data_IF_977039912273
#
_entry.id   IF_977039912273
#
_cell.length_a   1.000
_cell.length_b   1.000
_cell.length_c   1.000
_cell.angle_alpha   90.00
_cell.angle_beta   90.00
_cell.angle_gamma   90.00
#
_symmetry.space_group_name_H-M   'P 1'
#
loop_
_entity.id
_entity.type
_entity.pdbx_description
1 polymer ?
#
# COMPACT_ATOMS: atom_id res chain seq x y z
N UNK A 1 -6.48 4.91 -5.01
CA UNK A 1 -5.90 5.94 -5.72
C UNK A 1 -5.23 5.75 -7.27
N UNK A 2 -5.19 6.75 -8.29
CA UNK A 2 -4.64 6.03 -9.53
C UNK A 2 -4.08 5.75 -9.94
N UNK A 3 -3.11 6.27 -9.23
CA UNK A 3 -1.25 5.58 -9.21
C UNK A 3 -1.36 3.97 -8.71
N UNK A 4 -1.98 3.47 -7.67
CA UNK A 4 -2.08 2.19 -6.89
C UNK A 4 -2.96 0.94 -7.85
N UNK A 5 -4.43 2.15 -9.16
CA UNK A 5 -4.78 1.10 -9.96
C UNK A 5 -3.88 0.93 -11.31
N UNK A 6 -3.10 1.82 -11.75
CA UNK A 6 -2.12 1.30 -12.42
C UNK A 6 -1.61 0.34 -11.82
N UNK A 7 -0.31 0.43 -10.99
CA UNK A 7 0.11 -0.43 -10.48
C UNK A 7 -0.25 -1.73 -10.31
N UNK A 8 -1.60 -2.43 -9.74
CA UNK A 8 -2.44 -3.07 -9.44
C UNK A 8 -2.53 -3.96 -10.73
N UNK A 9 -3.65 -2.75 -11.94
CA UNK A 9 -3.84 -3.23 -13.31
C UNK A 9 -2.55 -4.03 -13.74
N UNK A 10 -1.30 -3.54 -13.32
CA UNK A 10 -0.24 -4.09 -13.90
C UNK A 10 0.22 -5.34 -13.20
N UNK A 11 0.41 -5.41 -11.97
CA UNK A 11 0.26 -6.61 -11.45
C UNK A 11 -0.30 -7.64 -11.45
N UNK A 12 -1.61 -7.78 -11.30
CA UNK A 12 -2.75 -8.83 -11.89
C UNK A 12 -2.36 -9.18 -13.33
N UNK A 13 -2.14 -8.37 -14.10
CA UNK A 13 -1.83 -8.73 -15.07
C UNK A 13 -0.62 -9.85 -16.08
N UNK A 14 0.03 -9.70 -15.29
CA UNK A 14 1.17 -10.58 -15.02
C UNK A 14 1.39 -11.76 -13.96
N UNK A 15 0.33 -11.47 -12.85
CA UNK A 15 0.80 -12.42 -11.50
C UNK A 15 -0.80 -12.90 -11.75
N UNK A 16 -1.54 -12.75 -12.37
CA UNK A 16 -3.31 -13.09 -12.53
C UNK A 16 -3.47 -14.79 -11.79
N UNK A 17 -2.01 -15.31 -13.36
CA UNK A 17 -2.57 -16.93 -13.71
C UNK A 17 -1.21 -17.61 -12.80
N UNK A 18 -1.26 -18.74 -12.11
CA UNK A 18 -1.02 -19.38 -11.45
C UNK A 18 -1.34 -19.27 -10.10
N UNK A 19 -0.33 -20.22 -9.34
CA UNK A 19 -0.42 -19.98 -7.65
C UNK A 19 -0.04 -18.85 -6.78
N UNK A 20 0.14 -17.22 -7.62
CA UNK A 20 0.55 -16.42 -7.09
C UNK A 20 -0.32 -15.39 -6.54
N UNK A 21 -0.38 -14.71 -5.81
CA UNK A 21 -1.73 -13.90 -5.06
C UNK A 21 -0.69 -12.23 -5.28
N UNK A 22 -1.95 -11.35 -5.51
CA UNK A 22 -1.88 -9.89 -5.26
C UNK A 22 -2.70 -9.50 -4.64
N UNK A 23 -2.33 -8.78 -3.52
CA UNK A 23 -2.83 -8.36 -3.04
C UNK A 23 -2.91 -7.06 -2.82
N UNK A 24 -3.66 -6.11 -2.68
CA UNK A 24 -3.76 -4.33 -3.19
C UNK A 24 -4.52 -3.92 -1.96
N UNK A 25 -4.08 -2.69 -1.10
CA UNK A 25 -4.76 -2.05 -0.20
C UNK A 25 -5.07 -3.03 1.46
N UNK A 26 -3.87 -3.39 1.30
CA UNK A 26 -3.85 -3.90 2.43
C UNK A 26 -3.79 -3.32 3.90
N UNK A 27 -4.64 -3.24 4.64
CA UNK A 27 -4.51 -2.84 5.86
C UNK A 27 -3.72 -3.78 7.06
N UNK A 28 -3.14 -3.03 7.84
CA UNK A 28 -2.21 -3.82 9.04
C UNK A 28 -2.47 -3.22 10.21
N UNK A 29 -3.04 -3.80 11.36
CA UNK A 29 -2.90 -2.85 12.57
C UNK A 29 -1.23 -3.23 13.17
N UNK A 30 -0.94 -2.18 13.74
CA UNK A 30 0.30 -1.71 14.28
C UNK A 30 -0.32 -1.98 16.02
N UNK A 31 1.85 -2.63 16.37
CA UNK A 31 1.47 -2.74 17.83
C UNK A 31 1.20 -1.31 19.25
N UNK A 32 0.89 -0.46 18.21
CA UNK A 32 0.61 1.01 18.99
C UNK A 32 -0.90 1.19 18.74
N UNK A 33 -1.71 0.06 17.90
CA UNK A 33 -2.94 0.37 17.84
C UNK A 33 -3.63 1.30 16.44
N UNK A 34 -2.52 1.94 15.95
CA UNK A 34 -2.64 2.47 14.79
C UNK A 34 -2.97 1.69 13.74
N UNK A 35 -3.68 1.76 12.03
CA UNK A 35 -3.11 1.19 11.13
C UNK A 35 -1.97 1.52 10.38
N UNK A 36 -1.45 0.78 9.30
CA UNK A 36 -1.00 0.72 8.10
C UNK A 36 -1.33 0.00 6.88
N UNK A 37 -1.59 0.94 5.99
CA UNK A 37 -1.59 -0.15 4.61
C UNK A 37 -0.66 -0.32 3.68
N UNK A 38 -0.52 -0.94 2.93
CA UNK A 38 0.42 -1.85 2.20
C UNK A 38 -0.18 -1.59 0.72
N UNK A 39 0.00 -0.63 -0.04
CA UNK A 39 -0.48 -0.62 -1.79
C UNK A 39 -0.67 -1.76 -2.32
N UNK A 40 0.51 -2.72 -2.47
CA UNK A 40 0.83 -3.91 -3.41
C UNK A 40 1.63 -4.78 -2.47
N UNK A 41 0.90 -6.25 -2.29
CA UNK A 41 1.57 -7.56 -1.68
C UNK A 41 1.60 -8.69 -2.85
N UNK A 42 2.72 -8.76 -3.35
CA UNK A 42 2.51 -9.85 -4.57
C UNK A 42 3.15 -11.20 -3.78
N UNK A 43 2.70 -12.58 -3.66
CA UNK A 43 3.22 -13.52 -3.08
C UNK A 43 3.10 -14.69 -3.97
N UNK A 44 4.11 -15.10 -4.52
CA UNK A 44 4.17 -16.19 -5.49
C UNK A 44 5.96 -16.78 -4.99
N UNK A 45 5.70 -18.05 -5.78
CA UNK A 45 7.28 -18.71 -6.21
C UNK A 45 7.83 -18.36 -6.66
N UNK A 46 8.31 -16.76 -7.33
CA UNK A 46 9.37 -15.64 -7.82
C UNK A 46 9.81 -14.85 -6.71
N UNK A 47 9.41 -14.91 -5.73
CA UNK A 47 9.36 -13.92 -4.69
C UNK A 47 8.32 -13.06 -4.09
N UNK A 48 8.60 -12.75 -2.80
CA UNK A 48 7.23 -11.89 -2.08
C UNK A 48 8.05 -10.63 -2.40
N UNK A 49 6.81 -9.75 -3.08
CA UNK A 49 7.39 -8.16 -3.27
C UNK A 49 6.45 -6.86 -2.47
N UNK A 50 6.27 -6.57 -1.82
CA UNK A 50 6.26 -5.42 -1.04
C UNK A 50 6.48 -3.95 -2.15
N UNK A 51 5.24 -3.27 -2.69
CA UNK A 51 5.11 -2.39 -3.52
C UNK A 51 4.49 -0.81 -3.00
N UNK A 52 5.34 0.04 -2.42
CA UNK A 52 4.82 1.23 -2.50
C UNK A 52 4.79 2.64 -3.39
N UNK A 53 3.42 2.90 -3.64
CA UNK A 53 2.57 3.41 -5.29
C UNK A 53 2.87 4.56 -4.32
N UNK A 54 3.45 5.99 -5.00
CA UNK A 54 3.79 7.22 -5.59
C UNK A 54 2.98 7.54 -6.94
N UNK A 55 1.97 8.58 -6.78
CA UNK A 55 1.55 9.45 -7.91
C UNK A 55 1.77 10.85 -7.75
N UNK A 56 3.05 11.25 -8.10
CA UNK A 56 3.58 12.44 -7.83
C UNK A 56 4.05 13.29 -8.95
N UNK A 57 3.74 14.27 -9.18
CA UNK A 57 4.01 15.32 -10.62
C UNK A 57 4.52 16.78 -10.23
N UNK A 58 5.60 16.91 -10.37
CA UNK A 58 6.51 18.29 -9.79
C UNK A 58 8.23 17.92 -9.42
N UNK A 59 8.72 17.98 -8.49
CA UNK A 59 10.06 17.86 -7.95
C UNK A 59 10.22 17.38 -6.39
N UNK A 60 11.11 16.75 -6.40
CA UNK A 60 11.11 15.88 -5.08
C UNK A 60 13.01 16.03 -4.83
N UNK A 61 13.04 16.33 -3.63
CA UNK A 61 14.59 16.38 -2.99
C UNK A 61 14.38 16.01 -1.50
N UNK A 62 15.57 14.89 -1.31
CA UNK A 62 15.94 14.73 -0.09
C UNK A 62 16.71 13.51 0.09
N UNK A 63 17.22 12.94 0.66
CA UNK A 63 18.13 11.97 1.26
C UNK A 63 17.61 10.74 1.66
N UNK A 64 18.05 9.60 1.33
CA UNK A 64 17.63 8.57 1.83
C UNK A 64 17.54 8.19 3.97
N UNK A 65 18.23 9.03 4.73
CA UNK A 65 18.31 9.35 5.67
C UNK A 65 17.47 10.40 6.14
N UNK A 66 16.57 11.14 5.65
CA UNK A 66 15.72 12.30 5.71
C UNK A 66 14.21 11.05 6.13
N UNK A 67 14.43 11.70 7.20
CA UNK A 67 12.67 11.51 7.36
C UNK A 67 11.37 11.82 6.67
N UNK A 68 11.50 12.94 6.00
CA UNK A 68 10.67 13.52 5.43
C UNK A 68 11.39 13.94 4.14
N UNK A 69 11.07 13.87 2.84
CA UNK A 69 11.38 14.67 1.59
C UNK A 69 10.71 15.95 1.66
N UNK A 70 11.65 16.82 0.74
CA UNK A 70 10.48 17.84 0.30
C UNK A 70 9.88 17.95 -1.72
N UNK A 71 9.00 18.33 -1.21
CA UNK A 71 7.76 17.98 -2.14
C UNK A 71 7.46 19.25 -2.97
N UNK A 72 7.96 19.80 -4.14
CA UNK A 72 7.13 21.22 -4.61
C UNK A 72 6.29 20.36 -6.11
N UNK A 73 5.32 20.48 -5.92
CA UNK A 73 4.15 20.23 -6.95
C UNK A 73 4.30 21.11 -8.03
N UNK A 74 3.56 20.61 -9.05
CA UNK A 74 3.61 22.02 -10.49
C UNK A 74 3.18 23.19 -10.52
N UNK A 75 2.45 23.68 -9.83
CA UNK A 75 2.24 24.87 -9.27
C UNK A 75 3.23 25.35 -8.34
N UNK A 76 4.03 24.95 -8.11
CA UNK A 76 5.23 25.47 -7.23
C UNK A 76 4.74 25.28 -5.78
N UNK A 77 4.00 25.27 -4.80
CA UNK A 77 3.72 24.34 -4.12
C UNK A 77 4.24 23.63 -3.32
N UNK A 78 5.46 23.97 -2.44
CA UNK A 78 6.18 23.39 -1.15
C UNK A 78 5.23 22.66 -0.44
N UNK A 79 5.39 21.41 -0.01
CA UNK A 79 5.12 20.45 1.01
C UNK A 79 6.26 19.26 1.44
N UNK A 80 6.07 18.75 2.63
CA UNK A 80 6.70 17.30 3.18
C UNK A 80 5.98 16.00 2.92
N UNK A 81 6.99 15.35 2.15
CA UNK A 81 6.33 13.47 2.06
C UNK A 81 6.87 12.96 2.95
N UNK A 82 6.42 12.06 3.70
CA UNK A 82 7.29 11.05 4.34
C UNK A 82 8.03 9.98 3.72
N UNK A 83 9.27 10.08 3.99
CA UNK A 83 9.96 9.00 3.09
C UNK A 83 10.00 7.67 2.76
N UNK A 84 9.35 7.07 1.61
CA UNK A 84 8.55 6.52 1.38
C UNK A 84 9.38 5.01 1.55
N UNK A 85 10.78 5.23 1.58
CA UNK A 85 11.67 3.71 1.75
C UNK A 85 11.36 4.06 3.21
N UNK A 86 11.45 4.88 4.09
CA UNK A 86 11.06 4.40 5.28
C UNK A 86 9.43 3.56 5.91
N UNK A 87 8.60 4.29 4.65
CA UNK A 87 7.12 3.60 4.90
C UNK A 87 7.43 2.45 4.50
N UNK A 88 7.54 1.51 3.43
CA UNK A 88 7.99 0.45 2.66
C UNK A 88 8.99 -0.54 3.69
N UNK A 89 10.33 0.25 4.35
CA UNK A 89 10.63 -0.74 5.60
C UNK A 89 9.88 -0.54 6.50
N UNK A 90 9.12 -0.32 6.93
CA UNK A 90 7.96 -0.43 7.95
C UNK A 90 7.10 -1.31 7.39
N UNK A 91 6.17 -1.54 6.27
CA UNK A 91 5.61 -2.32 5.75
C UNK A 91 6.36 -4.37 5.89
N UNK A 92 7.74 -4.23 5.04
CA UNK A 92 8.53 -5.57 5.15
C UNK A 92 8.92 -5.70 6.54
N UNK A 93 8.57 -5.05 7.92
CA UNK A 93 8.91 -5.47 9.09
C UNK A 93 7.57 -6.15 9.42
N UNK A 94 6.57 -5.56 9.18
CA UNK A 94 4.86 -5.91 9.44
C UNK A 94 4.81 -7.42 8.79
N UNK A 95 4.99 -7.97 6.79
CA UNK A 95 4.90 -8.68 6.46
C UNK A 95 5.85 -9.92 6.83
N UNK A 96 7.15 -9.47 7.42
CA UNK A 96 7.85 -10.46 7.73
C UNK A 96 7.80 -10.80 9.49
N UNK A 97 7.09 -10.24 10.03
CA UNK A 97 6.55 -10.87 11.44
C UNK A 97 5.36 -11.77 11.36
N UNK A 98 4.38 -11.30 9.93
CA UNK A 98 3.54 -12.05 9.85
C UNK A 98 3.74 -13.28 9.45
N UNK A 99 4.59 -13.35 8.04
CA UNK A 99 4.69 -14.75 7.58
C UNK A 99 5.37 -15.64 8.15
N UNK A 100 6.43 -15.08 9.32
CA UNK A 100 7.20 -15.88 9.96
C UNK A 100 8.98 -16.35 9.41
N UNK A 101 8.48 -15.13 8.12
CA UNK A 101 10.15 -15.29 7.55
C UNK A 101 10.96 -13.99 7.67
N UNK A 102 12.55 -13.89 7.10
CA UNK A 102 13.27 -13.22 7.30
C UNK A 102 13.12 -12.05 6.46
N UNK A 103 13.35 -10.74 6.78
CA UNK A 103 12.95 -9.59 5.81
C UNK A 103 13.90 -9.11 4.49
N UNK A 104 15.12 -10.11 4.69
CA UNK A 104 15.53 -10.42 3.12
C UNK A 104 15.33 -11.21 2.53
N UNK A 105 14.29 -12.27 2.67
CA UNK A 105 13.26 -13.20 2.15
C UNK A 105 12.16 -11.93 1.29
N UNK A 106 11.77 -10.83 1.93
CA UNK A 106 10.65 -10.23 0.93
C UNK A 106 11.33 -8.90 0.20
N UNK A 107 11.64 -8.36 -0.65
CA UNK A 107 11.84 -7.83 -2.10
C UNK A 107 10.67 -6.37 -1.85
N UNK A 108 11.62 -5.11 -1.08
CA UNK A 108 11.11 -3.81 -1.28
C UNK A 108 10.97 -2.95 -2.37
N UNK A 109 9.59 -2.59 -3.13
CA UNK A 109 10.47 -1.32 -3.70
C UNK A 109 9.28 -0.18 -3.94
N UNK A 110 9.67 0.93 -3.99
CA UNK A 110 8.75 2.15 -4.11
C UNK A 110 8.74 1.95 -5.19
N UNK A 111 7.49 2.79 -6.21
CA UNK A 111 7.44 2.95 -7.63
C UNK A 111 6.70 4.65 -7.75
N UNK A 112 7.06 5.44 -8.50
CA UNK A 112 6.41 6.61 -8.51
C UNK A 112 6.20 6.48 -10.04
N UNK A 113 4.34 6.27 -9.80
CA UNK A 113 3.56 6.20 -11.83
C UNK A 113 3.67 7.65 -12.34
N UNK A 114 3.86 8.89 -11.48
CA UNK A 114 3.60 10.34 -11.75
C UNK A 114 4.92 10.77 -12.29
N UNK A 115 4.79 11.91 -13.01
CA UNK A 115 6.49 12.64 -13.85
C UNK A 115 7.07 13.65 -12.93
N UNK A 116 6.91 12.99 -11.69
CA UNK A 116 8.07 13.94 -10.43
C UNK A 116 9.60 14.06 -10.66
N UNK A 117 10.39 15.00 -11.18
CA UNK A 117 12.07 14.83 -11.29
C UNK A 117 12.35 14.89 -10.00
N UNK A 118 13.41 13.88 -10.10
CA UNK A 118 14.37 13.56 -8.75
C UNK A 118 15.38 14.79 -8.48
N UNK A 119 15.71 15.14 -7.39
CA UNK A 119 17.13 15.90 -7.49
C UNK A 119 18.51 14.62 -6.67
N UNK A 120 19.45 15.45 -7.13
CA UNK A 120 20.71 14.55 -7.23
C UNK A 120 21.19 13.32 -6.06
N UNK A 121 20.84 13.68 -4.80
CA UNK A 121 20.75 12.57 -4.03
C UNK A 121 19.70 11.81 -3.84
N UNK A 122 18.61 11.78 -4.62
CA UNK A 122 17.65 10.57 -4.64
C UNK A 122 17.98 9.98 -5.94
N UNK A 123 18.60 10.58 -6.62
CA UNK A 123 18.37 9.62 -8.06
C UNK A 123 19.92 8.65 -7.64
N UNK A 124 20.74 8.67 -6.98
CA UNK A 124 21.55 7.59 -6.59
C UNK A 124 21.22 6.12 -6.10
N UNK A 125 19.96 7.27 -5.55
CA UNK A 125 18.83 5.62 -5.21
C UNK A 125 17.74 5.16 -6.05
N UNK A 126 18.03 5.48 -7.19
CA UNK A 126 16.78 5.67 -8.37
C UNK A 126 17.93 4.80 -9.08
N UNK A 127 17.68 3.15 -9.91
CA UNK A 127 18.42 2.38 -10.09
C UNK A 127 17.67 0.94 -9.84
N UNK A 128 18.49 -0.45 -10.54
CA UNK A 128 17.43 -1.44 -9.76
C UNK A 128 17.15 -2.31 -8.50
N UNK A 129 17.80 -1.42 -7.62
CA UNK A 129 17.41 -1.66 -6.34
C UNK A 129 16.22 -0.94 -5.61
N UNK A 130 15.88 0.50 -5.35
CA UNK A 130 14.53 0.27 -4.63
C UNK A 130 13.82 1.10 -4.78
N UNK A 131 14.52 2.62 -6.16
CA UNK A 131 13.08 2.98 -6.00
C UNK A 131 12.55 3.12 -7.75
N UNK A 132 11.63 3.01 -8.23
CA UNK A 132 11.05 2.75 -9.79
C UNK A 132 10.55 3.71 -10.35
N UNK A 133 10.34 3.69 -11.48
CA UNK A 133 9.33 4.96 -12.15
C UNK A 133 8.54 4.22 -13.08
N UNK A 134 7.18 4.29 -13.45
CA UNK A 134 6.14 3.61 -13.69
C UNK A 134 5.95 2.72 -13.30
N UNK A 135 5.82 1.48 -14.34
CA UNK A 135 5.40 -0.01 -13.98
C UNK A 135 6.35 -1.21 -14.51
N UNK A 136 6.77 -0.81 -15.21
CA UNK A 136 8.00 -1.54 -16.15
C UNK A 136 9.13 -2.55 -15.62
N UNK A 137 9.06 -2.40 -14.06
CA UNK A 137 9.83 -3.08 -13.05
C UNK A 137 9.14 -4.44 -12.82
N UNK A 138 7.90 -4.02 -13.00
CA UNK A 138 7.38 -5.86 -12.69
C UNK A 138 7.02 -6.80 -13.89
N UNK A 139 7.76 -6.45 -15.31
CA UNK A 139 7.73 -7.24 -15.83
C UNK A 139 9.24 -7.85 -15.33
N UNK A 140 10.22 -7.12 -15.02
CA UNK A 140 11.23 -8.07 -14.58
C UNK A 140 10.78 -9.34 -13.43
N UNK A 141 10.41 -8.46 -12.07
CA UNK A 141 9.75 -9.40 -11.55
C UNK A 141 9.00 -10.66 -11.75
N UNK A 142 8.54 -10.83 -12.59
CA UNK A 142 7.61 -11.38 -13.71
C UNK A 142 8.50 -12.51 -14.20
N UNK A 143 9.39 -12.32 -14.89
CA UNK A 143 10.48 -13.02 -15.56
C UNK A 143 11.37 -13.66 -13.91
N UNK A 144 11.69 -13.31 -13.05
CA UNK A 144 12.30 -14.13 -12.03
C UNK A 144 11.85 -15.79 -11.84
N UNK A 145 13.40 -16.38 -11.69
CA UNK A 145 12.89 -17.70 -11.71
C UNK A 145 11.97 -18.04 -10.40
N UNK A 146 11.41 -19.51 -10.79
CA UNK A 146 10.39 -19.84 -9.46
C UNK A 146 10.97 -20.48 -8.52
N UNK A 147 12.27 -20.01 -7.83
CA UNK A 147 13.16 -21.05 -7.00
C UNK A 147 13.06 -19.69 -5.71
N UNK A 148 12.55 -18.81 -5.83
CA UNK A 148 12.28 -18.20 -4.37
C UNK A 148 11.53 -19.00 -3.08
N UNK A 149 10.25 -19.75 -3.14
CA UNK A 149 9.55 -20.39 -2.12
C UNK A 149 8.71 -21.49 -3.20
N UNK A 150 8.32 -22.12 -2.40
CA UNK A 150 7.20 -23.81 -2.81
C UNK A 150 6.12 -23.14 -3.20
N UNK A 151 5.77 -24.37 -3.69
CA UNK A 151 4.30 -23.93 -3.90
C UNK A 151 3.48 -24.14 -2.76
N UNK A 152 4.00 -25.32 -1.39
CA UNK A 152 3.05 -25.44 -0.20
C UNK A 152 3.39 -24.02 0.69
N UNK A 153 4.73 -23.61 0.99
CA UNK A 153 4.96 -22.28 1.12
C UNK A 153 4.31 -20.72 0.35
N UNK A 154 4.34 -20.49 -0.27
CA UNK A 154 3.20 -19.52 -1.25
C UNK A 154 1.85 -20.05 -0.82
N UNK A 155 1.30 -21.00 -0.70
CA UNK A 155 -0.09 -21.72 -0.38
C UNK A 155 -0.11 -21.13 1.37
N UNK A 156 0.20 -21.38 1.97
CA UNK A 156 0.46 -21.28 3.49
C UNK A 156 0.58 -19.65 3.70
N UNK A 157 1.05 -18.65 3.29
CA UNK A 157 1.48 -17.38 3.25
C UNK A 157 0.36 -16.86 2.90
N UNK A 158 -0.34 -17.32 1.70
CA UNK A 158 -1.66 -16.11 1.34
C UNK A 158 -2.94 -16.73 1.89
N UNK A 159 -3.05 -18.00 2.83
CA UNK A 159 -3.83 -18.63 3.55
C UNK A 159 -3.56 -17.38 5.32
N UNK A 160 -2.31 -16.96 5.38
CA UNK A 160 -2.33 -16.55 6.66
C UNK A 160 -2.46 -14.99 6.33
N UNK A 161 -2.78 -14.05 5.24
CA UNK A 161 -2.70 -13.27 4.60
C UNK A 161 -4.22 -12.78 4.22
N UNK A 162 -4.70 -14.07 4.01
CA UNK A 162 -6.27 -13.81 3.77
C UNK A 162 -6.88 -13.40 5.16
N UNK A 163 -6.53 -14.42 5.99
CA UNK A 163 -7.40 -14.46 7.64
C UNK A 163 -6.54 -13.31 8.11
N UNK A 164 -5.48 -12.60 8.08
CA UNK A 164 -5.16 -11.29 8.80
C UNK A 164 -6.22 -10.52 8.01
N UNK A 165 -6.19 -10.36 6.58
CA UNK A 165 -7.41 -9.44 6.05
C UNK A 165 -8.92 -9.48 6.48
N UNK A 166 -9.26 -10.32 6.02
CA UNK A 166 -10.56 -10.77 7.33
C UNK A 166 -10.83 -10.47 8.41
N UNK A 167 -9.41 -10.43 9.44
CA UNK A 167 -9.59 -10.21 10.57
C UNK A 167 -9.81 -8.09 10.71
N UNK A 168 -9.08 -8.04 10.16
CA UNK A 168 -9.22 -6.48 10.23
C UNK A 168 -10.23 -5.74 9.49
N UNK A 169 -11.16 -6.08 8.94
CA UNK A 169 -12.28 -5.78 8.01
C UNK A 169 -13.29 -5.94 9.01
N UNK A 170 -13.05 -7.09 9.59
CA UNK A 170 -14.12 -7.42 11.09
C UNK A 170 -14.08 -6.09 12.50
N UNK A 171 -12.29 -6.11 12.54
CA UNK A 171 -11.72 -5.13 13.40
C UNK A 171 -12.47 -4.00 13.09
N UNK A 172 -12.21 -3.14 11.42
CA UNK A 172 -13.08 -2.03 10.84
C UNK A 172 -14.44 -2.42 11.21
N UNK A 173 -15.58 -3.29 10.73
CA UNK A 173 -16.06 -3.06 11.06
C UNK A 173 -16.55 -2.92 12.26
N UNK A 174 -16.61 -3.60 13.06
CA UNK A 174 -16.72 -3.46 14.81
C UNK A 174 -16.40 -1.68 15.29
N UNK A 175 -15.52 -1.30 14.99
CA UNK A 175 -14.63 0.34 15.47
C UNK A 175 -15.49 1.32 14.55
N UNK A 176 -16.12 0.70 13.15
CA UNK A 176 -17.03 1.38 12.99
C UNK A 176 -18.23 1.99 13.10
N UNK A 177 -18.64 0.58 13.74
CA UNK A 177 -20.24 0.47 14.63
C UNK A 177 -20.07 0.89 16.31
N UNK A 178 -19.00 1.03 16.41
CA UNK A 178 -18.83 1.15 18.08
C UNK A 178 -18.69 2.89 17.69
N UNK A 179 -17.86 3.39 16.42
CA UNK A 179 -17.83 4.92 16.64
C UNK A 179 -19.56 5.59 16.56
N UNK A 180 -20.02 4.77 15.13
CA UNK A 180 -21.09 5.36 14.78
C UNK A 180 -21.84 5.05 16.12
N UNK A 181 -22.08 4.43 17.29
CA UNK A 181 -23.09 4.14 18.54
C UNK A 181 -22.53 5.16 18.70
N UNK A 182 -21.30 5.83 19.29
CA UNK A 182 -20.60 6.69 20.40
C UNK A 182 -21.49 8.11 19.68
N UNK A 183 -21.08 8.12 18.64
CA UNK A 183 -21.90 9.91 18.01
C UNK A 183 -23.26 9.37 18.25
N UNK A 184 -23.91 8.40 18.10
CA UNK A 184 -25.60 8.53 17.99
C UNK A 184 -25.77 8.69 19.43
N UNK A 185 -25.18 8.13 20.51
CA UNK A 185 -25.31 8.24 21.98
C UNK A 185 -24.91 9.68 22.31
N UNK A 186 -24.02 10.48 21.63
CA UNK A 186 -23.38 11.63 21.58
C UNK A 186 -24.13 12.66 21.19
N UNK A 187 -25.11 12.60 19.94
CA UNK A 187 -26.06 13.19 19.64
C UNK A 187 -27.61 13.47 19.66
N UNK A 188 -27.72 12.68 20.74
CA UNK A 188 -28.89 12.16 21.55
C UNK A 188 -29.06 13.52 23.11
N UNK A 189 -27.80 14.15 23.00
CA UNK A 189 -27.84 15.40 24.22
C UNK A 189 -27.25 16.45 23.73
N UNK A 190 -27.20 16.48 22.80
CA UNK A 190 -26.61 17.58 22.13
C UNK A 190 -27.01 18.41 20.73
N UNK A 191 -27.72 19.40 20.61
CA UNK A 191 -27.70 20.37 19.22
C UNK A 191 -26.76 19.88 17.68
N UNK A 192 -27.55 19.57 16.99
CA UNK A 192 -26.53 19.46 15.16
C UNK A 192 -25.53 20.30 14.93
N UNK A 193 -24.43 19.69 14.62
CA UNK A 193 -23.21 20.88 13.98
C UNK A 193 -23.10 19.62 13.08
N UNK A 194 -23.13 19.67 11.69
CA UNK A 194 -22.62 18.54 10.62
C UNK A 194 -21.02 19.05 10.19
N UNK A 195 -20.50 18.06 10.74
CA UNK A 195 -18.44 18.14 9.93
C UNK A 195 -18.60 17.12 8.92
N UNK A 196 -18.50 17.52 8.12
CA UNK A 196 -18.03 16.32 6.71
C UNK A 196 -16.43 16.23 7.16
N UNK A 197 -15.75 14.95 7.00
CA UNK A 197 -14.52 14.65 6.84
C UNK A 197 -14.21 13.42 6.20
N UNK A 198 -13.52 13.73 4.97
CA UNK A 198 -13.44 13.36 3.69
C UNK A 198 -12.98 11.57 3.78
N UNK A 199 -14.06 10.81 3.59
CA UNK A 199 -13.80 8.99 3.26
C UNK A 199 -13.45 8.66 2.02
N UNK A 200 -12.05 8.33 1.87
CA UNK A 200 -12.34 6.80 1.17
C UNK A 200 -12.90 5.58 1.16
N UNK A 201 -14.25 5.92 1.28
CA UNK A 201 -14.99 4.36 1.58
C UNK A 201 -15.84 4.60 0.56
N UNK A 202 -15.55 3.28 0.05
CA UNK A 202 -16.47 2.30 -0.67
C UNK A 202 -18.09 3.21 -1.35
N UNK A 203 -18.05 3.72 -2.71
CA UNK A 203 -19.67 3.41 -3.42
C UNK A 203 -19.60 1.84 -3.35
N UNK A 204 -20.97 1.33 -2.88
CA UNK A 204 -21.50 0.24 -3.52
C UNK A 204 -23.04 0.99 -2.61
N UNK A 205 -23.81 1.83 -2.77
CA UNK A 205 -25.21 1.62 -3.06
C UNK A 205 -26.11 2.06 -4.21
N UNK A 206 -26.21 0.68 -5.23
CA UNK A 206 -27.56 0.42 -5.94
C UNK A 206 -28.37 1.52 -6.67
N UNK A 207 -28.73 2.14 -7.89
CA UNK A 207 -29.27 2.28 -8.68
C UNK A 207 -30.76 1.42 -8.86
N UNK A 208 -31.58 1.77 -8.16
CA UNK A 208 -33.55 1.31 -8.20
C UNK A 208 -33.93 1.91 -6.94
N UNK A 209 -34.65 3.17 -7.51
CA UNK A 209 -35.75 3.17 -7.82
C UNK A 209 -36.44 5.15 -7.63
N UNK A 210 -37.12 5.26 -9.01
CA UNK A 210 -38.26 6.38 -9.03
C UNK A 210 -38.04 7.81 -8.55
N UNK A 211 -38.14 8.57 -9.49
CA UNK A 211 -39.02 9.36 -10.32
C UNK A 211 -38.21 9.90 -11.57
#
# INVERSE_FOLDING_TARGET
>A
MIGERIVSHKLLFYFYFGSSKVCNDITFLTKSGNTTQIDHLVVSRKGIFCIETKNLNGVIKGNKDDQYWSYKNVLGNTSKIYNPLFQNASHVRHVSSLLGISQERIERFVTNVGKAKLKSDIYKFFGPNLIKSGTGFIFNLWLKPKSAFSAEEVKEFCEIINERVKNIDQDTKNNHVNYVKRINKKNSGGSRQYIYWSMGIILVVMAFWLI
#
